data_IF_730225907241
#
_entry.id   IF_730225907241
#
_cell.length_a   1.000
_cell.length_b   1.000
_cell.length_c   1.000
_cell.angle_alpha   90.00
_cell.angle_beta   90.00
_cell.angle_gamma   90.00
#
_symmetry.space_group_name_H-M   'P 1'
#
loop_
_entity.id
_entity.type
_entity.pdbx_description
1 polymer ?
#
# COMPACT_ATOMS: atom_id res chain seq x y z
N UNK A 1 56.95 -40.08 11.37
CA UNK A 1 56.02 -40.93 11.30
C UNK A 1 55.04 -40.25 10.12
N UNK A 2 55.18 -40.44 8.89
CA UNK A 2 53.83 -39.87 7.98
C UNK A 2 52.50 -39.44 8.34
N UNK A 3 52.01 -38.55 8.56
CA UNK A 3 50.25 -37.94 8.95
C UNK A 3 49.78 -38.51 7.72
N UNK A 4 48.53 -39.45 7.02
CA UNK A 4 47.98 -39.49 6.11
C UNK A 4 46.83 -38.19 5.92
N UNK A 5 46.71 -38.15 4.56
CA UNK A 5 45.70 -36.94 4.57
C UNK A 5 44.18 -37.69 4.41
N UNK A 6 43.53 -37.17 5.25
CA UNK A 6 41.91 -37.79 5.64
C UNK A 6 41.10 -36.98 4.28
N UNK A 7 40.51 -38.18 3.53
CA UNK A 7 40.07 -37.58 2.26
C UNK A 7 38.61 -37.29 2.62
N UNK A 8 37.53 -36.41 2.02
CA UNK A 8 36.32 -35.47 2.14
C UNK A 8 35.26 -36.52 1.23
N UNK A 9 34.19 -37.14 2.47
CA UNK A 9 33.21 -37.72 2.31
C UNK A 9 32.16 -36.91 1.13
N UNK A 10 32.07 -37.62 0.29
CA UNK A 10 30.93 -37.05 -0.87
C UNK A 10 29.22 -38.05 -0.44
N UNK A 11 28.33 -36.87 -0.13
CA UNK A 11 27.25 -37.29 -0.20
C UNK A 11 25.96 -36.22 0.25
N UNK A 12 26.27 -34.79 0.08
CA UNK A 12 24.85 -33.83 0.51
C UNK A 12 24.17 -34.15 -0.94
N UNK A 13 23.09 -34.86 -1.06
CA UNK A 13 21.91 -34.62 -1.72
C UNK A 13 21.07 -33.69 -1.31
N UNK A 14 21.01 -32.32 -2.17
CA UNK A 14 20.82 -31.52 -1.79
C UNK A 14 18.93 -31.91 -2.52
N UNK A 15 17.77 -31.89 -1.56
CA UNK A 15 16.76 -31.88 -1.92
C UNK A 15 16.26 -30.64 -2.10
N UNK A 16 16.02 -30.09 -3.41
CA UNK A 16 15.51 -28.99 -4.02
C UNK A 16 14.39 -29.84 -5.26
N UNK A 17 13.12 -29.14 -4.26
CA UNK A 17 11.75 -29.29 -4.81
C UNK A 17 10.52 -29.34 -3.60
N UNK A 18 10.25 -28.44 -3.17
CA UNK A 18 9.34 -28.01 -2.31
C UNK A 18 8.85 -26.41 -2.38
N UNK A 19 9.50 -25.43 -2.48
CA UNK A 19 9.04 -24.20 -2.31
C UNK A 19 7.66 -23.50 -3.56
N UNK A 20 7.41 -24.44 -4.44
CA UNK A 20 6.79 -24.00 -6.18
C UNK A 20 5.62 -23.53 -5.30
N UNK A 21 5.22 -25.37 -4.62
CA UNK A 21 3.73 -25.31 -4.38
C UNK A 21 2.98 -24.44 -3.66
N UNK A 22 4.16 -24.26 -2.55
CA UNK A 22 3.43 -23.13 -0.95
C UNK A 22 2.74 -22.32 -1.84
N UNK A 23 3.78 -21.67 -2.80
CA UNK A 23 4.05 -19.88 -3.38
C UNK A 23 2.43 -19.97 -4.24
N UNK A 24 1.90 -21.20 -5.25
CA UNK A 24 0.87 -21.29 -5.53
C UNK A 24 -0.21 -21.01 -5.20
N UNK A 25 -0.67 -22.18 -4.04
CA UNK A 25 -1.61 -22.35 -3.20
C UNK A 25 -1.93 -21.02 -2.13
N UNK A 26 -1.04 -20.15 -2.15
CA UNK A 26 -1.63 -18.48 -1.44
C UNK A 26 -1.79 -17.98 -2.21
N UNK A 27 -1.62 -17.99 -3.60
CA UNK A 27 -2.21 -17.00 -4.71
C UNK A 27 -3.73 -17.39 -5.22
N UNK A 28 -3.98 -18.87 -5.09
CA UNK A 28 -4.97 -19.36 -5.44
C UNK A 28 -5.77 -19.16 -4.29
N UNK A 29 -5.89 -19.23 -3.00
CA UNK A 29 -6.66 -18.60 -2.05
C UNK A 29 -7.03 -17.11 -1.88
N UNK A 30 -5.91 -16.25 -2.46
CA UNK A 30 -6.06 -14.83 -2.62
C UNK A 30 -7.13 -14.54 -3.74
N UNK A 31 -7.44 -15.10 -5.03
CA UNK A 31 -7.70 -14.97 -5.89
C UNK A 31 -9.37 -15.48 -5.57
N UNK A 32 -9.71 -16.92 -5.36
CA UNK A 32 -10.76 -17.26 -4.48
C UNK A 32 -11.60 -16.64 -3.92
N UNK A 33 -10.48 -15.96 -2.53
CA UNK A 33 -11.47 -14.99 -1.78
C UNK A 33 -11.60 -14.02 -2.41
N UNK A 34 -10.89 -13.10 -3.24
CA UNK A 34 -11.58 -11.97 -3.54
C UNK A 34 -12.79 -12.06 -5.21
N UNK A 35 -12.87 -13.41 -5.56
CA UNK A 35 -13.92 -14.16 -6.44
C UNK A 35 -15.03 -14.12 -5.84
N UNK A 36 -15.46 -15.12 -4.85
CA UNK A 36 -16.57 -15.16 -3.71
C UNK A 36 -17.29 -14.19 -3.23
N UNK A 37 -16.43 -13.25 -2.77
CA UNK A 37 -17.08 -11.70 -2.76
C UNK A 37 -17.49 -11.18 -3.59
N UNK A 38 -16.96 -11.06 -4.62
CA UNK A 38 -17.90 -10.37 -5.66
C UNK A 38 -18.91 -10.95 -6.61
N UNK A 39 -18.60 -12.40 -6.52
CA UNK A 39 -19.79 -12.99 -7.23
C UNK A 39 -20.64 -13.10 -6.20
N UNK A 40 -20.69 -13.35 -4.68
CA UNK A 40 -21.96 -12.96 -3.69
C UNK A 40 -22.55 -11.98 -4.30
N UNK A 41 -21.91 -10.67 -4.18
CA UNK A 41 -22.57 -9.09 -4.31
C UNK A 41 -23.59 -9.48 -5.37
N UNK A 42 -22.91 -9.94 -7.01
CA UNK A 42 -23.89 -9.60 -7.94
C UNK A 42 -25.11 -10.81 -7.56
N UNK A 43 -24.75 -12.16 -6.98
CA UNK A 43 -25.21 -12.73 -7.10
C UNK A 43 -26.89 -12.58 -5.91
N UNK A 44 -26.31 -11.50 -5.01
CA UNK A 44 -27.28 -10.73 -4.11
C UNK A 44 -28.47 -10.24 -4.88
N UNK A 45 -27.69 -9.70 -6.15
CA UNK A 45 -28.36 -8.51 -6.26
C UNK A 45 -29.28 -9.49 -7.53
N UNK A 46 -28.75 -9.69 -8.10
CA UNK A 46 -29.70 -10.80 -9.06
C UNK A 46 -31.02 -11.64 -8.96
N UNK A 47 -30.66 -12.12 -7.29
CA UNK A 47 -31.51 -12.90 -7.02
C UNK A 47 -32.82 -11.77 -6.53
N UNK A 48 -32.45 -10.73 -5.65
CA UNK A 48 -34.03 -9.12 -5.21
C UNK A 48 -34.10 -9.01 -6.65
N UNK A 49 -33.37 -8.64 -7.73
CA UNK A 49 -33.92 -8.17 -9.24
C UNK A 49 -35.41 -9.26 -9.55
N UNK A 50 -34.59 -10.69 -9.46
CA UNK A 50 -35.60 -11.82 -9.59
C UNK A 50 -36.78 -11.64 -9.10
N UNK A 51 -36.61 -11.78 -7.90
CA UNK A 51 -37.82 -11.71 -6.87
C UNK A 51 -39.05 -10.49 -6.85
N UNK A 52 -38.10 -9.20 -7.24
CA UNK A 52 -39.14 -8.39 -7.63
C UNK A 52 -39.75 -8.10 -8.89
N UNK A 53 -39.06 -8.66 -10.07
CA UNK A 53 -39.77 -8.08 -11.35
C UNK A 53 -40.40 -9.26 -11.82
N UNK A 54 -40.35 -10.87 -11.35
CA UNK A 54 -40.56 -11.92 -12.03
C UNK A 54 -41.49 -12.58 -11.18
N UNK A 55 -42.07 -12.07 -9.97
CA UNK A 55 -43.09 -12.74 -8.65
C UNK A 55 -44.10 -13.39 -9.73
N UNK A 56 -44.63 -12.79 -10.42
CA UNK A 56 -46.05 -13.41 -11.37
C UNK A 56 -45.59 -14.40 -12.18
N UNK A 57 -44.43 -14.48 -12.80
CA UNK A 57 -44.46 -15.52 -14.07
C UNK A 57 -43.93 -17.31 -13.64
N UNK A 58 -42.98 -17.22 -12.39
CA UNK A 58 -42.70 -18.31 -11.61
C UNK A 58 -43.61 -18.21 -10.04
N UNK A 59 -44.43 -19.58 -10.36
CA UNK A 59 -44.90 -19.93 -9.31
C UNK A 59 -44.22 -20.47 -8.28
N UNK A 60 -43.13 -21.33 -8.63
CA UNK A 60 -41.75 -21.79 -7.72
C UNK A 60 -41.24 -20.30 -6.64
N UNK A 61 -41.17 -19.00 -7.45
CA UNK A 61 -40.83 -17.91 -6.48
C UNK A 61 -41.86 -17.25 -5.66
N UNK A 62 -42.56 -17.51 -5.47
CA UNK A 62 -44.12 -17.34 -5.09
C UNK A 62 -44.05 -18.09 -3.77
N UNK A 63 -44.00 -19.37 -4.06
CA UNK A 63 -43.74 -19.95 -3.01
C UNK A 63 -42.65 -20.18 -2.16
N UNK A 64 -41.80 -19.03 -2.43
CA UNK A 64 -40.42 -19.37 -1.51
C UNK A 64 -39.89 -18.43 -1.99
N UNK A 65 -40.73 -16.95 -1.49
CA UNK A 65 -40.40 -15.66 -1.58
C UNK A 65 -39.45 -15.47 -0.47
N UNK A 66 -39.42 -15.51 0.56
CA UNK A 66 -39.41 -15.40 2.00
C UNK A 66 -37.53 -15.90 1.43
N UNK A 67 -37.40 -17.41 1.17
CA UNK A 67 -35.95 -17.95 1.00
C UNK A 67 -35.37 -17.62 0.39
N UNK A 68 -35.95 -17.13 -0.89
CA UNK A 68 -35.00 -16.08 -1.66
C UNK A 68 -34.38 -14.60 -1.16
N UNK A 69 -35.18 -13.65 -0.91
CA UNK A 69 -34.83 -12.32 0.18
C UNK A 69 -34.16 -12.83 1.03
N UNK A 70 -34.47 -13.93 1.78
CA UNK A 70 -33.12 -14.19 2.83
C UNK A 70 -31.87 -14.86 2.38
N UNK A 71 -31.84 -15.56 1.21
CA UNK A 71 -30.85 -15.84 0.24
C UNK A 71 -29.82 -14.64 -0.32
N UNK A 72 -30.46 -13.27 -0.25
CA UNK A 72 -29.87 -12.31 -1.07
C UNK A 72 -29.34 -11.42 0.06
N UNK A 73 -30.35 -11.60 1.09
CA UNK A 73 -29.83 -10.81 2.37
C UNK A 73 -28.69 -10.68 2.79
N UNK A 74 -28.24 -12.59 2.91
CA UNK A 74 -26.92 -13.06 3.17
C UNK A 74 -25.84 -13.28 2.31
N UNK A 75 -25.94 -12.94 1.42
CA UNK A 75 -25.24 -12.67 -0.10
C UNK A 75 -24.71 -10.69 -0.12
N UNK A 76 -25.55 -10.17 0.68
CA UNK A 76 -25.64 -8.53 0.18
C UNK A 76 -24.41 -8.76 2.18
N UNK A 77 -25.05 -9.57 3.20
CA UNK A 77 -23.93 -9.31 4.50
C UNK A 77 -22.52 -9.54 4.68
N UNK A 78 -22.39 -11.04 3.52
CA UNK A 78 -20.91 -11.45 2.95
C UNK A 78 -19.90 -10.47 2.42
N UNK A 79 -20.70 -9.94 1.50
CA UNK A 79 -20.09 -8.88 0.38
C UNK A 79 -19.62 -7.83 1.39
N UNK A 80 -20.64 -7.29 2.25
CA UNK A 80 -20.54 -6.22 2.71
C UNK A 80 -18.96 -6.37 3.94
N UNK A 81 -19.39 -7.19 4.94
CA UNK A 81 -18.61 -7.56 5.44
C UNK A 81 -17.40 -8.01 5.17
N UNK A 82 -17.34 -8.33 3.98
CA UNK A 82 -15.93 -8.70 3.29
C UNK A 82 -15.05 -7.06 2.94
N UNK A 83 -16.03 -6.43 2.47
CA UNK A 83 -15.64 -5.21 2.04
C UNK A 83 -15.33 -3.92 3.40
N UNK A 84 -16.01 -4.51 4.35
CA UNK A 84 -16.01 -3.69 5.91
C UNK A 84 -14.31 -4.38 6.07
N UNK A 85 -13.89 -5.78 6.46
CA UNK A 85 -12.83 -6.11 6.69
C UNK A 85 -12.11 -5.65 5.81
N UNK A 86 -11.65 -5.58 4.73
CA UNK A 86 -10.63 -5.02 3.66
C UNK A 86 -10.20 -3.86 4.67
N UNK A 87 -11.45 -2.89 4.44
CA UNK A 87 -10.99 -1.80 4.80
C UNK A 87 -9.67 -1.54 6.28
N UNK A 88 -10.72 -2.28 7.50
CA UNK A 88 -10.30 -2.37 8.83
C UNK A 88 -9.05 -3.30 8.78
N UNK A 89 -8.38 -3.99 7.95
CA UNK A 89 -7.45 -4.26 7.37
C UNK A 89 -6.23 -3.52 6.97
N UNK A 90 -7.01 -2.73 6.42
CA UNK A 90 -6.02 -1.18 5.82
C UNK A 90 -5.74 -0.40 7.36
N UNK A 91 -7.03 -0.36 7.99
CA UNK A 91 -7.05 0.55 9.36
C UNK A 91 -6.41 -0.28 10.46
N UNK A 92 -6.09 -1.23 10.27
CA UNK A 92 -5.08 -1.71 11.24
C UNK A 92 -3.63 -1.86 10.66
N UNK A 93 -3.47 -1.70 10.00
CA UNK A 93 -2.45 -1.72 9.37
C UNK A 93 -2.08 -0.24 9.51
N UNK A 94 -2.67 0.63 9.25
CA UNK A 94 -2.45 1.98 9.55
C UNK A 94 -2.30 2.20 11.36
N UNK A 95 -3.25 1.71 11.93
CA UNK A 95 -3.26 1.74 13.29
C UNK A 95 -2.33 1.28 14.28
N UNK A 96 -1.78 -0.17 13.31
CA UNK A 96 -1.42 -1.31 14.50
C UNK A 96 0.03 -1.19 13.46
N UNK A 97 0.80 -0.63 12.90
CA UNK A 97 1.59 0.45 12.23
C UNK A 97 2.48 1.20 13.20
N UNK A 98 2.94 0.38 14.64
CA UNK A 98 3.84 1.88 15.48
C UNK A 98 4.16 2.91 14.24
N UNK A 99 2.93 3.65 14.51
CA UNK A 99 3.65 5.24 13.73
C UNK A 99 4.99 5.55 14.52
N UNK A 100 5.89 5.77 13.30
CA UNK A 100 7.21 6.29 13.82
C UNK A 100 7.29 7.30 14.47
N UNK A 101 7.32 7.93 15.62
CA UNK A 101 7.16 9.13 16.45
C UNK A 101 7.70 10.25 16.02
N UNK A 102 9.01 9.28 15.73
CA UNK A 102 9.75 10.40 15.15
C UNK A 102 10.04 10.79 13.73
N UNK A 103 9.91 12.29 14.27
CA UNK A 103 9.87 13.36 12.85
C UNK A 103 11.04 13.12 11.85
N UNK A 104 11.00 13.62 10.51
CA UNK A 104 11.87 13.13 9.45
C UNK A 104 13.03 14.20 9.91
N UNK A 105 13.44 15.06 10.63
CA UNK A 105 14.64 15.81 11.10
C UNK A 105 15.31 14.83 12.33
N UNK A 106 14.92 13.94 13.40
CA UNK A 106 15.38 13.29 13.98
C UNK A 106 15.82 12.15 13.17
N UNK A 107 15.04 11.36 12.11
CA UNK A 107 15.80 10.52 11.50
C UNK A 107 17.03 10.65 10.80
N UNK A 108 17.03 11.89 10.04
CA UNK A 108 18.31 12.36 9.51
C UNK A 108 19.21 12.91 10.84
N UNK A 109 18.84 13.35 11.67
CA UNK A 109 20.08 13.32 13.01
C UNK A 109 20.78 12.24 13.43
N UNK A 110 20.30 11.20 13.14
CA UNK A 110 21.66 10.09 13.32
C UNK A 110 22.66 10.07 12.20
N UNK A 111 23.07 10.93 11.26
CA UNK A 111 23.89 10.84 10.55
C UNK A 111 24.89 12.34 11.05
N UNK A 112 24.21 13.25 12.32
CA UNK A 112 25.11 14.13 12.55
C UNK A 112 26.75 13.85 13.34
N UNK A 113 27.58 14.35 12.81
CA UNK A 113 28.74 14.28 13.10
C UNK A 113 29.22 12.47 13.47
N UNK A 114 28.72 11.79 12.29
CA UNK A 114 28.96 10.66 11.90
C UNK A 114 29.38 10.52 10.55
N UNK A 115 30.35 9.59 9.94
CA UNK A 115 30.13 9.09 8.76
C UNK A 115 29.20 8.89 8.20
N UNK A 116 29.03 8.13 6.77
CA UNK A 116 27.74 7.71 6.32
C UNK A 116 27.32 6.57 6.20
N UNK A 117 28.61 5.86 6.38
CA UNK A 117 28.26 4.33 6.67
C UNK A 117 28.13 3.72 8.44
N UNK A 118 28.42 4.72 9.05
CA UNK A 118 28.00 5.11 10.69
C UNK A 118 26.51 5.40 10.49
N UNK A 119 26.28 6.36 10.17
CA UNK A 119 24.95 7.02 9.63
C UNK A 119 23.71 5.50 9.22
N UNK A 120 24.19 5.11 8.02
CA UNK A 120 23.27 4.21 7.58
C UNK A 120 22.98 2.88 8.10
N UNK A 121 24.12 2.33 8.70
CA UNK A 121 24.49 1.55 9.68
C UNK A 121 23.04 1.54 11.16
N UNK A 122 22.96 2.92 11.73
CA UNK A 122 21.92 3.19 12.55
C UNK A 122 20.70 3.20 12.10
N UNK A 123 20.38 3.66 10.91
CA UNK A 123 19.28 4.12 9.99
C UNK A 123 18.78 2.95 9.43
N UNK A 124 19.31 1.63 9.55
CA UNK A 124 18.48 0.63 9.19
C UNK A 124 17.26 -0.04 10.32
N UNK A 125 17.19 1.23 11.70
CA UNK A 125 16.33 0.95 12.39
C UNK A 125 14.79 1.25 11.89
N UNK A 126 15.34 2.09 10.85
CA UNK A 126 13.97 3.06 10.53
C UNK A 126 13.76 2.14 9.15
N UNK A 127 14.45 1.77 8.70
CA UNK A 127 14.10 1.11 7.13
C UNK A 127 13.12 -0.11 7.35
N UNK A 128 11.77 0.33 7.01
CA UNK A 128 10.71 -0.80 6.87
C UNK A 128 9.56 -0.12 7.79
N UNK A 129 9.71 0.57 8.84
CA UNK A 129 8.66 1.55 9.36
C UNK A 129 7.80 2.07 8.79
N UNK A 130 6.98 2.19 9.27
CA UNK A 130 5.99 3.55 8.66
C UNK A 130 6.02 4.55 9.17
N UNK A 131 5.93 6.00 8.24
CA UNK A 131 5.45 7.36 8.76
C UNK A 131 4.61 7.89 8.10
N UNK A 132 3.35 9.27 8.69
CA UNK A 132 3.29 9.85 8.01
C UNK A 132 4.32 11.26 7.78
N UNK A 133 4.16 11.83 6.72
CA UNK A 133 4.37 13.17 5.88
C UNK A 133 3.42 13.79 5.63
N UNK A 134 3.71 15.26 5.79
CA UNK A 134 2.71 15.96 5.03
C UNK A 134 3.66 17.65 4.62
N UNK A 135 3.33 17.98 3.76
CA UNK A 135 4.54 19.17 3.26
C UNK A 135 3.71 19.81 1.77
N UNK A 136 4.54 21.19 1.60
CA UNK A 136 4.08 21.21 0.48
C UNK A 136 5.12 20.96 -0.67
N UNK A 137 4.66 20.49 -2.01
CA UNK A 137 5.03 20.15 -2.98
C UNK A 137 6.04 20.90 -3.92
N UNK A 138 7.33 20.77 -3.73
CA UNK A 138 8.49 21.74 -4.50
C UNK A 138 8.49 21.17 -5.71
N UNK A 139 8.06 20.13 -5.83
CA UNK A 139 8.19 19.50 -7.09
C UNK A 139 7.20 18.11 -7.86
N UNK A 140 7.02 17.69 -8.84
CA UNK A 140 6.54 16.73 -9.32
C UNK A 140 7.32 16.20 -10.50
N UNK A 141 8.24 14.88 -10.56
CA UNK A 141 8.98 15.10 -11.74
C UNK A 141 8.08 13.56 -12.03
N UNK A 142 7.63 13.10 -13.42
CA UNK A 142 7.35 12.10 -14.16
C UNK A 142 8.76 11.24 -14.56
N UNK A 143 9.11 10.15 -14.11
CA UNK A 143 10.21 9.62 -14.79
C UNK A 143 9.64 8.75 -15.62
N UNK A 144 9.93 8.47 -16.91
CA UNK A 144 9.85 7.29 -17.99
C UNK A 144 10.80 6.76 -17.86
N UNK A 145 10.86 5.45 -17.66
CA UNK A 145 11.76 4.28 -18.00
C UNK A 145 11.49 4.40 -19.54
N UNK A 146 12.40 4.65 -20.24
CA UNK A 146 12.92 4.36 -21.58
C UNK A 146 12.72 2.94 -22.35
N UNK A 147 13.06 1.95 -21.08
CA UNK A 147 12.96 0.11 -21.16
C UNK A 147 11.99 -0.45 -21.12
N UNK A 148 10.78 0.18 -20.07
CA UNK A 148 9.78 0.59 -19.43
C UNK A 148 8.91 0.92 -19.75
N UNK A 149 7.26 0.46 -20.10
CA UNK A 149 6.30 1.40 -20.53
C UNK A 149 5.43 1.69 -19.00
N UNK A 150 6.64 1.66 -17.92
CA UNK A 150 5.97 2.17 -16.61
C UNK A 150 6.97 2.96 -16.16
N UNK A 151 5.79 4.51 -16.60
CA UNK A 151 5.98 5.93 -15.88
C UNK A 151 6.00 5.56 -14.08
N UNK A 152 6.35 6.00 -13.62
CA UNK A 152 6.69 6.65 -11.91
C UNK A 152 6.93 7.64 -11.64
N UNK A 153 6.13 8.45 -10.97
CA UNK A 153 5.72 10.56 -10.46
C UNK A 153 7.00 10.08 -9.02
N UNK A 154 7.59 11.16 -9.04
CA UNK A 154 8.69 11.36 -8.05
C UNK A 154 8.06 12.82 -7.66
N UNK A 155 7.39 12.70 -6.08
CA UNK A 155 7.19 14.13 -5.31
C UNK A 155 8.23 14.36 -4.74
N UNK A 156 8.72 15.44 -4.57
CA UNK A 156 9.66 16.30 -3.40
C UNK A 156 8.51 16.90 -2.67
N UNK A 157 9.28 16.97 -1.41
CA UNK A 157 8.01 17.92 -0.55
C UNK A 157 9.14 19.28 -0.04
N UNK A 158 8.80 20.05 -0.43
CA UNK A 158 9.43 21.01 0.47
C UNK A 158 9.99 21.23 2.05
N UNK A 159 11.00 21.28 2.17
CA UNK A 159 11.16 21.16 3.81
C UNK A 159 12.11 22.44 3.91
N UNK A 160 12.10 22.84 5.38
CA UNK A 160 12.76 24.17 5.81
C UNK A 160 13.83 23.69 5.50
N UNK A 161 15.23 25.32 5.66
CA UNK A 161 17.11 25.21 5.14
C UNK A 161 17.31 24.46 6.05
N UNK A 162 17.96 23.29 6.02
CA UNK A 162 18.43 22.80 6.44
C UNK A 162 18.11 20.78 6.98
N UNK A 163 16.67 21.09 6.69
CA UNK A 163 16.31 20.36 6.54
C UNK A 163 16.34 18.82 5.88
N UNK A 164 16.15 17.72 5.73
CA UNK A 164 16.16 16.27 5.11
C UNK A 164 15.14 16.70 4.18
N UNK A 165 15.54 16.55 2.72
CA UNK A 165 14.52 16.16 1.75
C UNK A 165 13.85 15.08 1.93
N UNK A 166 12.23 15.29 1.47
CA UNK A 166 11.15 13.93 1.80
C UNK A 166 10.91 13.55 -0.05
N UNK A 167 11.76 12.42 -0.34
CA UNK A 167 11.33 11.53 -1.81
C UNK A 167 10.41 10.81 -2.23
N UNK A 168 9.78 11.10 -2.48
CA UNK A 168 7.90 9.83 -2.57
C UNK A 168 7.76 9.81 -3.97
N UNK A 169 7.86 8.01 -3.93
CA UNK A 169 7.89 7.59 -5.46
C UNK A 169 6.79 6.71 -5.56
N UNK A 170 5.71 8.15 -6.62
CA UNK A 170 4.49 7.02 -6.69
C UNK A 170 4.32 6.10 -7.88
N UNK A 171 3.49 4.98 -8.08
CA UNK A 171 3.22 4.10 -8.96
C UNK A 171 2.61 5.16 -10.11
N UNK A 172 2.55 4.24 -11.19
CA UNK A 172 1.69 4.89 -12.51
C UNK A 172 0.40 5.11 -12.48
N UNK A 173 -0.16 4.33 -11.45
CA UNK A 173 -1.85 4.70 -11.25
C UNK A 173 -1.82 6.69 -10.99
N UNK A 174 -1.02 6.77 -9.77
CA UNK A 174 -1.17 8.25 -9.53
C UNK A 174 -0.69 8.95 -10.41
N UNK A 175 -0.03 8.99 -11.30
CA UNK A 175 0.95 9.97 -12.32
C UNK A 175 -0.44 11.25 -12.92
N UNK A 176 -1.19 10.76 -13.08
CA UNK A 176 -2.55 12.00 -13.45
C UNK A 176 -3.11 13.04 -12.56
N UNK A 177 -3.33 12.01 -11.29
CA UNK A 177 -3.44 12.97 -10.21
C UNK A 177 -2.34 13.72 -9.35
N UNK A 178 -1.20 13.39 -9.55
CA UNK A 178 -0.10 13.96 -9.13
C UNK A 178 0.71 15.25 -9.93
N UNK A 179 0.05 14.92 -11.70
CA UNK A 179 0.36 15.91 -12.71
C UNK A 179 -0.38 17.42 -12.93
N UNK A 180 -1.56 17.05 -11.89
CA UNK A 180 -2.38 18.36 -11.64
C UNK A 180 -2.25 19.15 -10.40
N UNK A 181 -1.21 18.35 -9.33
CA UNK A 181 -1.05 19.38 -8.19
C UNK A 181 0.18 20.38 -8.98
N UNK A 182 -0.04 21.62 -8.06
CA UNK A 182 1.11 22.76 -8.50
C UNK A 182 2.12 22.67 -7.55
N UNK A 183 3.14 23.19 -7.60
CA UNK A 183 4.03 23.80 -6.34
C UNK A 183 3.54 24.60 -5.45
N UNK A 184 3.51 24.37 -4.29
CA UNK A 184 3.31 24.82 -2.82
C UNK A 184 1.75 23.89 -2.49
N UNK A 185 1.29 23.11 -3.48
CA UNK A 185 0.09 22.57 -2.84
C UNK A 185 0.34 21.54 -1.88
N UNK A 186 -0.06 21.27 -0.64
CA UNK A 186 -0.22 20.55 0.62
C UNK A 186 -0.46 19.24 -0.26
N UNK A 187 0.25 18.39 0.22
CA UNK A 187 -0.42 16.47 0.50
C UNK A 187 0.40 16.04 2.10
N UNK A 188 -0.90 14.98 2.17
CA UNK A 188 -0.35 13.91 3.42
C UNK A 188 -0.38 12.68 2.82
N UNK A 189 0.70 12.63 3.31
CA UNK A 189 1.06 10.75 2.42
C UNK A 189 1.14 10.05 3.71
N UNK A 190 0.98 9.13 3.74
CA UNK A 190 1.25 8.24 4.62
C UNK A 190 2.43 6.75 3.79
N UNK A 191 3.68 6.59 3.96
CA UNK A 191 4.27 5.42 3.70
C UNK A 191 5.57 4.77 4.16
N UNK A 192 5.84 4.04 4.09
CA UNK A 192 7.03 2.97 4.44
C UNK A 192 8.49 3.43 4.14
N UNK A 193 9.03 3.45 5.35
CA UNK A 193 10.76 3.87 4.65
C UNK A 193 11.33 3.03 3.87
N UNK A 194 11.88 3.34 2.79
CA UNK A 194 12.68 2.64 1.79
C UNK A 194 13.65 2.73 2.15
N UNK A 195 14.80 4.09 2.43
CA UNK A 195 15.74 4.28 2.73
C UNK A 195 15.89 5.54 3.84
N UNK A 196 16.82 5.86 4.48
CA UNK A 196 17.20 6.96 4.88
C UNK A 196 18.68 7.25 4.29
N UNK A 197 18.98 8.80 3.98
CA UNK A 197 20.55 8.87 3.37
C UNK A 197 20.73 10.48 4.46
N UNK A 198 21.85 11.22 4.32
CA UNK A 198 22.44 11.88 5.18
C UNK A 198 21.14 13.39 4.92
N UNK A 199 21.11 13.68 3.68
CA UNK A 199 20.14 15.06 3.20
C UNK A 199 18.57 14.30 2.81
N UNK A 200 18.47 13.16 2.89
CA UNK A 200 16.71 12.53 2.33
C UNK A 200 16.22 11.45 3.26
N UNK A 201 14.97 11.11 2.50
CA UNK A 201 14.27 10.39 3.10
C UNK A 201 13.37 9.62 1.94
N UNK A 202 13.25 8.20 1.87
CA UNK A 202 12.87 7.81 0.57
C UNK A 202 11.34 7.09 1.42
N UNK A 203 10.29 7.37 0.80
CA UNK A 203 8.95 5.83 1.09
C UNK A 203 8.59 5.91 -0.32
N UNK A 204 8.29 4.53 0.48
CA UNK A 204 7.39 3.06 -0.80
C UNK A 204 6.03 3.25 -0.66
N UNK A 205 5.46 2.31 -1.41
CA UNK A 205 4.03 1.86 -0.62
C UNK A 205 3.67 2.63 0.33
N UNK A 206 3.24 3.95 -0.62
CA UNK A 206 2.03 5.14 -0.07
C UNK A 206 0.92 4.94 -0.03
N UNK A 207 -0.25 5.46 0.36
CA UNK A 207 -1.39 6.12 0.48
C UNK A 207 -1.54 7.31 0.39
N UNK A 208 -2.11 7.85 -0.42
CA UNK A 208 -2.44 9.47 -0.60
C UNK A 208 -3.53 9.95 0.49
N UNK A 209 -3.42 10.15 1.63
CA UNK A 209 -4.71 10.18 2.25
C UNK A 209 -5.33 11.88 2.43
N UNK A 210 -4.64 12.82 1.83
CA UNK A 210 -5.71 14.00 1.98
C UNK A 210 -4.47 15.06 0.26
N UNK A 211 -5.33 15.68 -0.31
CA UNK A 211 -4.61 16.69 -1.20
C UNK A 211 -5.28 17.87 -0.29
N UNK A 212 -4.55 18.98 0.23
CA UNK A 212 -5.06 20.53 0.17
C UNK A 212 -4.94 21.57 -0.79
N UNK A 213 -5.60 21.93 -1.45
CA UNK A 213 -5.19 23.06 -1.94
C UNK A 213 -5.33 24.06 -0.63
N UNK A 214 -4.15 24.94 -0.62
CA UNK A 214 -3.94 26.17 -0.12
C UNK A 214 -5.00 27.17 -0.67
N UNK A 215 -6.26 27.66 -0.31
CA UNK A 215 -6.81 28.74 -0.25
C UNK A 215 -6.24 29.51 -0.06
N UNK A 216 -5.29 30.57 -0.73
CA UNK A 216 -4.57 31.82 -0.53
C UNK A 216 -5.70 32.10 0.20
N UNK A 217 -5.72 32.61 1.28
CA UNK A 217 -6.28 33.38 1.86
C UNK A 217 -6.29 35.28 1.76
N UNK A 218 -7.41 35.51 0.75
CA UNK A 218 -7.51 37.40 0.70
C UNK A 218 -7.85 37.62 2.17
N UNK A 219 -6.62 38.23 2.77
CA UNK A 219 -7.04 38.80 3.88
C UNK A 219 -5.61 39.74 3.86
N UNK A 220 -5.85 41.13 3.52
CA UNK A 220 -5.16 41.89 2.79
C UNK A 220 -5.79 43.22 1.67
N UNK A 221 -7.03 43.71 2.54
CA UNK A 221 -7.71 45.16 1.99
C UNK A 221 -8.86 45.34 3.13
N UNK A 222 -8.13 46.82 3.62
CA UNK A 222 -8.94 47.06 4.88
C UNK A 222 -8.20 48.12 5.93
#
# INVERSE_FOLDING_TARGET
MPEQPKQPSSSETHTFTVPLLRHVGQYLSTILHGWVSLVSGIAGIVLLVLVIFWEDKYAFLRDNKATFVWMAFICLMVAGFSAWRKERQKWEQLGGLATLSATPKEIVSVFKGRTTAQGEKLAKNYVGKWMRVSGPIQDVEVETDPFLPLSVARVNLRTGLGEAGIFLRFSRKWVDSLSVLRNGDTISVFGQIKYVARNHISLKKYELLEIGALETDKKGEG
#
